data_IF_205457309912
#
_entry.id   IF_205457309912
#
_cell.length_a   1.000
_cell.length_b   1.000
_cell.length_c   1.000
_cell.angle_alpha   90.00
_cell.angle_beta   90.00
_cell.angle_gamma   90.00
#
_symmetry.space_group_name_H-M   'P 1'
#
loop_
_entity.id
_entity.type
_entity.pdbx_description
1 polymer ?
#
# COMPACT_ATOMS: atom_id res chain seq x y z
N UNK A 1 -7.19 -6.74 23.97
CA UNK A 1 -5.93 -7.27 23.36
C UNK A 1 -4.36 -6.85 24.30
N UNK A 2 -4.10 -6.17 23.84
CA UNK A 2 -2.83 -5.98 24.33
C UNK A 2 -2.21 -5.55 25.91
N UNK A 3 -3.70 -4.61 26.02
CA UNK A 3 -3.99 -4.85 28.27
C UNK A 3 -4.45 -6.06 28.47
N UNK A 4 -4.49 -7.27 28.10
CA UNK A 4 -4.97 -8.27 28.46
C UNK A 4 -3.89 -9.26 28.14
N UNK A 5 -2.79 -9.13 27.93
CA UNK A 5 -1.48 -9.42 27.78
C UNK A 5 -0.76 -10.07 26.24
N UNK A 6 -1.60 -9.35 25.69
CA UNK A 6 -0.88 -10.15 24.19
C UNK A 6 0.48 -9.66 23.61
N UNK A 7 1.03 -10.16 23.20
CA UNK A 7 2.78 -10.56 23.00
C UNK A 7 3.03 -9.06 21.42
N UNK A 8 2.16 -9.40 20.82
CA UNK A 8 2.06 -9.20 19.32
C UNK A 8 0.58 -8.58 19.19
N UNK A 9 0.20 -7.95 18.15
CA UNK A 9 -1.02 -7.47 17.43
C UNK A 9 -1.04 -7.78 16.16
N UNK A 10 -1.99 -8.45 15.29
CA UNK A 10 -2.22 -8.27 14.11
C UNK A 10 -3.23 -7.27 13.58
N UNK A 11 -3.52 -6.60 12.63
CA UNK A 11 -4.31 -5.38 12.89
C UNK A 11 -5.02 -5.92 11.66
N UNK A 12 -6.34 -6.27 11.44
CA UNK A 12 -7.00 -6.70 10.06
C UNK A 12 -7.93 -5.27 9.89
N UNK A 13 -7.84 -5.41 8.50
CA UNK A 13 -8.37 -4.11 7.74
C UNK A 13 -8.36 -2.75 8.34
N UNK A 14 -6.86 -1.97 8.36
CA UNK A 14 -6.37 -1.15 9.38
C UNK A 14 -6.52 0.60 8.92
N UNK A 15 -7.49 1.26 9.52
CA UNK A 15 -8.34 2.44 9.73
C UNK A 15 -7.20 3.40 10.26
N UNK A 16 -7.75 4.83 9.23
CA UNK A 16 -7.50 6.18 10.25
C UNK A 16 -7.83 5.89 12.12
N UNK A 17 -8.98 5.56 12.02
CA UNK A 17 -9.21 5.36 13.57
C UNK A 17 -8.23 4.76 14.96
N UNK A 18 -7.60 3.74 14.01
CA UNK A 18 -6.69 3.13 15.03
C UNK A 18 -5.51 3.73 15.00
N UNK A 19 -4.60 4.69 14.04
CA UNK A 19 -3.39 5.46 13.97
C UNK A 19 -2.86 5.63 14.94
N UNK A 20 -3.64 6.18 15.87
CA UNK A 20 -3.07 6.52 17.78
C UNK A 20 -3.31 5.71 18.51
N UNK A 21 -4.18 4.78 18.74
CA UNK A 21 -4.05 3.73 19.73
C UNK A 21 -2.76 2.97 19.35
N UNK A 22 -2.95 2.62 17.99
CA UNK A 22 -1.20 1.62 17.48
C UNK A 22 0.14 2.65 18.00
N UNK A 23 0.24 3.89 17.23
CA UNK A 23 1.64 4.49 17.85
C UNK A 23 1.89 4.17 19.56
N UNK A 24 0.90 4.68 20.26
CA UNK A 24 0.86 4.51 21.57
C UNK A 24 1.50 3.03 21.70
N UNK A 25 0.78 1.64 21.30
CA UNK A 25 1.25 0.62 21.51
C UNK A 25 2.68 0.44 21.08
N UNK A 26 3.27 0.96 19.61
CA UNK A 26 4.22 0.89 19.00
C UNK A 26 5.42 1.52 19.99
N UNK A 27 5.12 2.91 20.28
CA UNK A 27 5.42 3.61 21.48
C UNK A 27 6.11 2.57 22.80
N UNK A 28 5.28 1.67 23.44
CA UNK A 28 5.04 1.05 24.49
C UNK A 28 5.84 -0.41 24.20
N UNK A 29 6.61 -0.23 23.15
CA UNK A 29 7.18 -1.66 22.56
C UNK A 29 6.40 -3.29 22.15
N UNK A 30 5.05 -2.86 21.80
CA UNK A 30 4.71 -3.90 21.39
C UNK A 30 4.50 -4.31 20.05
N UNK A 31 4.92 -5.03 19.46
CA UNK A 31 5.41 -5.34 18.25
C UNK A 31 3.69 -5.80 17.09
N UNK A 32 3.33 -4.35 16.07
CA UNK A 32 2.21 -4.37 15.80
C UNK A 32 2.42 -4.81 14.19
N UNK A 33 1.40 -5.73 13.58
CA UNK A 33 1.35 -5.96 12.20
C UNK A 33 0.23 -5.62 11.51
N UNK A 34 0.21 -4.63 10.55
CA UNK A 34 -1.10 -4.54 9.41
C UNK A 34 -0.86 -5.65 8.68
N UNK A 35 -2.18 -5.83 8.89
CA UNK A 35 -2.96 -6.91 7.67
C UNK A 35 -3.03 -5.96 6.44
N UNK A 36 -2.54 -5.96 5.33
CA UNK A 36 -2.79 -5.29 4.45
C UNK A 36 -2.59 -5.76 3.08
N UNK A 37 -3.56 -5.59 2.01
CA UNK A 37 -4.06 -6.33 0.55
C UNK A 37 -2.29 -6.09 -0.01
N UNK A 38 -1.90 -6.91 -0.76
CA UNK A 38 -1.06 -7.27 -1.44
C UNK A 38 0.53 -6.76 -1.26
N UNK A 39 0.46 -6.09 0.12
CA UNK A 39 1.93 -5.92 0.97
C UNK A 39 2.99 -7.07 1.23
N UNK A 40 2.03 -8.15 2.02
CA UNK A 40 2.84 -9.15 1.92
C UNK A 40 2.87 -10.63 1.06
N UNK A 41 2.42 -9.78 0.12
CA UNK A 41 2.64 -10.92 -1.30
C UNK A 41 3.90 -11.62 -1.53
N UNK A 42 3.66 -12.85 -1.87
CA UNK A 42 5.17 -13.39 -2.22
C UNK A 42 6.09 -12.48 -3.28
N UNK A 43 5.38 -12.23 -4.54
CA UNK A 43 5.26 -11.42 -5.47
C UNK A 43 6.34 -10.52 -5.06
N UNK A 44 5.72 -9.47 -4.33
CA UNK A 44 6.14 -8.46 -3.83
C UNK A 44 7.49 -8.26 -2.90
N UNK A 45 7.66 -9.56 -2.23
CA UNK A 45 8.62 -9.92 -1.33
C UNK A 45 10.27 -10.46 -2.34
N UNK A 46 9.54 -10.58 -3.63
CA UNK A 46 10.28 -11.02 -4.57
C UNK A 46 11.00 -10.00 -5.28
N UNK A 47 10.30 -8.81 -5.70
CA UNK A 47 10.33 -7.86 -6.53
C UNK A 47 11.10 -7.10 -5.95
N UNK A 48 10.72 -6.80 -4.65
CA UNK A 48 11.23 -5.14 -4.40
C UNK A 48 12.41 -4.98 -3.94
N UNK A 49 13.52 -6.33 -3.87
CA UNK A 49 15.23 -6.14 -4.14
C UNK A 49 15.31 -5.70 -5.44
N UNK A 50 14.92 -6.07 -6.51
CA UNK A 50 15.04 -5.17 -8.00
C UNK A 50 14.70 -3.69 -7.94
N UNK A 51 13.73 -3.79 -7.47
CA UNK A 51 12.82 -2.26 -7.40
C UNK A 51 13.92 -0.87 -6.75
N UNK A 52 14.21 -1.65 -5.43
CA UNK A 52 15.15 -1.04 -4.72
C UNK A 52 15.95 -0.44 -5.25
N UNK A 53 16.84 -1.30 -6.41
CA UNK A 53 18.11 -1.03 -6.82
C UNK A 53 17.71 0.08 -8.12
N UNK A 54 16.88 0.27 -8.37
CA UNK A 54 16.19 1.46 -9.41
C UNK A 54 15.57 2.73 -8.53
N UNK A 55 14.95 2.55 -7.57
CA UNK A 55 14.42 3.43 -7.38
C UNK A 55 15.49 4.31 -6.64
N UNK A 56 15.20 5.20 -7.11
CA UNK A 56 16.47 6.65 -6.81
C UNK A 56 15.90 7.83 -6.72
N UNK A 57 16.22 9.18 -6.23
CA UNK A 57 15.99 10.46 -6.55
C UNK A 57 15.73 10.93 -8.35
N UNK A 58 14.36 11.43 -8.08
CA UNK A 58 13.77 11.65 -9.32
C UNK A 58 13.13 10.80 -10.31
N UNK A 59 12.91 9.63 -9.56
CA UNK A 59 11.84 8.16 -10.48
C UNK A 59 10.88 8.79 -10.13
N UNK A 60 10.05 7.96 -11.25
CA UNK A 60 7.83 8.01 -10.72
C UNK A 60 8.27 6.36 -10.55
N UNK A 61 7.03 6.32 -9.36
CA UNK A 61 6.48 5.44 -8.92
C UNK A 61 4.93 5.60 -9.02
N UNK A 62 4.15 4.90 -9.80
CA UNK A 62 3.19 5.01 -10.16
C UNK A 62 2.42 3.49 -9.61
N UNK A 63 1.29 3.71 -8.42
CA UNK A 63 0.40 2.36 -8.30
C UNK A 63 -0.94 2.55 -8.37
N UNK A 64 -1.43 1.71 -9.15
CA UNK A 64 -2.75 1.53 -9.25
C UNK A 64 -3.41 0.81 -8.84
N UNK A 65 -4.80 0.65 -8.23
CA UNK A 65 -5.58 -0.61 -7.91
C UNK A 65 -7.04 -0.42 -8.69
N UNK A 66 -7.52 -1.65 -9.22
CA UNK A 66 -8.85 -1.24 -9.73
C UNK A 66 -9.89 -1.78 -8.62
N UNK A 67 -10.89 -1.38 -7.79
CA UNK A 67 -11.83 -2.12 -7.09
C UNK A 67 -13.24 -1.88 -7.58
N UNK A 68 -14.18 -2.76 -6.60
CA UNK A 68 -15.74 -3.16 -7.76
C UNK A 68 -16.60 -2.12 -6.92
N UNK A 69 -15.98 -1.77 -6.15
CA UNK A 69 -17.19 -0.66 -5.03
C UNK A 69 -16.41 0.67 -3.99
N UNK A 70 -17.41 1.40 -4.28
CA UNK A 70 -16.84 3.03 -3.98
C UNK A 70 -16.25 3.26 -2.47
N UNK A 71 -16.66 2.55 -1.81
CA UNK A 71 -16.47 2.71 -0.41
C UNK A 71 -15.23 2.30 -0.04
N UNK A 72 -14.46 1.24 -0.89
CA UNK A 72 -12.78 0.89 -0.52
C UNK A 72 -12.27 1.67 -1.24
N UNK A 73 -11.98 3.16 -2.04
CA UNK A 73 -11.37 3.82 -2.64
C UNK A 73 -10.43 4.26 -1.71
N UNK A 74 -10.78 4.92 -0.34
CA UNK A 74 -9.22 5.01 0.33
C UNK A 74 -8.44 4.09 0.92
N UNK A 75 -9.09 2.72 1.09
CA UNK A 75 -8.68 1.92 1.84
C UNK A 75 -7.51 0.83 0.81
N UNK A 76 -8.31 1.25 -0.35
CA UNK A 76 -7.40 0.33 -1.29
C UNK A 76 -5.90 1.30 -1.57
N UNK A 77 -6.09 3.23 -1.76
CA UNK A 77 -5.19 3.83 -1.73
C UNK A 77 -4.13 3.71 -0.36
N UNK A 78 -4.96 3.68 0.65
CA UNK A 78 -3.51 3.24 1.71
C UNK A 78 -3.14 1.88 1.27
N UNK A 79 -3.56 0.76 1.09
CA UNK A 79 -3.00 -0.52 0.78
C UNK A 79 -1.68 -0.48 -0.19
N UNK A 80 -2.26 0.31 -1.21
CA UNK A 80 -1.34 0.59 -2.32
C UNK A 80 0.21 1.60 -1.60
N UNK A 81 -0.29 2.45 -1.52
CA UNK A 81 0.80 2.79 -0.61
C UNK A 81 1.64 2.65 0.31
N UNK A 82 0.87 1.56 1.19
CA UNK A 82 1.95 0.99 2.34
C UNK A 82 2.59 -0.40 1.11
N UNK A 83 2.00 -0.85 0.34
CA UNK A 83 2.68 -2.04 -0.72
C UNK A 83 4.09 -1.14 -1.57
N UNK A 84 3.85 0.10 -2.14
CA UNK A 84 4.27 0.93 -2.85
C UNK A 84 5.98 1.25 -1.85
N UNK A 85 5.75 1.38 -0.64
CA UNK A 85 7.26 2.06 0.14
C UNK A 85 7.60 0.33 0.42
N UNK A 86 6.49 -0.41 0.26
CA UNK A 86 7.48 -1.80 0.73
C UNK A 86 8.48 -2.11 -0.40
N UNK A 87 7.63 -1.68 -1.88
CA UNK A 87 8.60 -2.39 -3.28
C UNK A 87 9.63 -1.25 -3.45
N UNK A 88 9.47 0.07 -2.91
CA UNK A 88 10.58 1.11 -3.33
C UNK A 88 11.36 1.39 -2.10
N UNK A 89 11.11 0.49 -1.00
CA UNK A 89 11.93 0.32 -0.07
C UNK A 89 12.36 1.74 0.69
N UNK A 90 11.84 2.72 0.52
CA UNK A 90 11.68 3.87 1.16
C UNK A 90 10.69 4.14 1.87
N UNK A 91 10.71 4.96 3.33
CA UNK A 91 9.20 5.52 3.33
C UNK A 91 9.04 6.79 3.17
N UNK A 92 7.18 6.40 2.63
CA UNK A 92 6.28 7.52 2.51
C UNK A 92 6.67 8.95 3.08
N UNK A 93 6.77 10.11 2.96
CA UNK A 93 6.97 11.41 3.39
C UNK A 93 5.62 12.26 3.82
N UNK A 94 5.42 12.44 2.45
CA UNK A 94 3.95 12.94 2.11
C UNK A 94 3.34 12.28 1.09
N UNK A 95 1.88 12.29 1.02
CA UNK A 95 1.28 12.05 -0.05
C UNK A 95 -0.18 13.00 0.67
N UNK A 96 -0.69 13.50 -0.93
CA UNK A 96 -1.26 14.72 -0.67
C UNK A 96 -2.73 14.09 -2.25
N UNK A 97 -3.90 14.83 -1.91
CA UNK A 97 -4.84 14.14 -2.89
C UNK A 97 -4.74 15.14 -4.28
N UNK A 98 -4.36 14.63 -5.18
CA UNK A 98 -4.09 15.25 -6.60
C UNK A 98 -5.45 15.47 -7.30
N UNK A 99 -6.38 14.40 -7.38
CA UNK A 99 -7.52 14.00 -7.92
C UNK A 99 -8.90 13.36 -6.80
N UNK A 100 -10.07 13.49 -6.70
CA UNK A 100 -11.37 12.63 -6.00
C UNK A 100 -12.11 12.98 -6.45
N UNK A 101 -13.02 12.17 -6.73
CA UNK A 101 -14.18 11.64 -7.05
C UNK A 101 -14.82 10.87 -6.80
N UNK A 102 -16.47 10.47 -6.60
CA UNK A 102 -17.21 9.26 -6.52
C UNK A 102 -16.36 8.22 -6.76
N UNK A 103 -15.68 7.79 -7.47
CA UNK A 103 -15.25 6.96 -8.33
C UNK A 103 -13.81 6.63 -8.53
N UNK A 104 -13.23 7.67 -7.93
CA UNK A 104 -11.75 7.58 -8.62
C UNK A 104 -11.28 8.23 -7.44
N UNK A 105 -9.57 7.91 -6.57
CA UNK A 105 -8.81 8.58 -6.26
C UNK A 105 -7.32 8.75 -6.37
N UNK A 106 -7.01 9.62 -6.63
CA UNK A 106 -5.61 10.09 -6.83
C UNK A 106 -4.90 10.63 -5.53
N UNK A 107 -3.69 9.91 -5.55
CA UNK A 107 -3.08 10.86 -4.09
C UNK A 107 -1.75 10.93 -5.05
N UNK A 108 -1.01 11.76 -5.21
CA UNK A 108 0.78 12.24 -5.12
C UNK A 108 1.42 12.72 -4.20
N UNK A 109 2.78 12.27 -3.88
CA UNK A 109 3.54 12.72 -3.16
C UNK A 109 5.05 12.25 -3.38
N UNK A 110 5.88 12.27 -2.00
CA UNK A 110 7.43 11.18 -2.75
C UNK A 110 7.68 10.48 -1.02
N UNK A 111 8.63 9.76 -1.32
CA UNK A 111 9.14 8.84 -1.14
C UNK A 111 10.37 9.68 0.48
N UNK A 112 11.09 9.51 1.25
CA UNK A 112 12.37 9.94 2.40
C UNK A 112 13.47 9.87 0.90
N UNK A 113 13.42 8.83 0.26
CA UNK A 113 14.65 9.06 -1.01
C UNK A 113 14.43 9.71 -2.23
N UNK A 114 13.44 10.28 -2.21
CA UNK A 114 13.18 11.20 -3.39
C UNK A 114 12.37 10.50 -4.89
N UNK A 115 12.21 9.22 -4.40
CA UNK A 115 11.05 8.92 -5.61
C UNK A 115 9.91 9.80 -5.44
N UNK A 116 9.46 9.88 -6.74
CA UNK A 116 7.95 10.58 -6.52
C UNK A 116 6.95 9.49 -6.59
N UNK A 117 5.85 9.44 -6.01
CA UNK A 117 4.63 8.46 -5.63
C UNK A 117 3.15 9.18 -6.85
N UNK A 118 2.86 8.63 -7.36
CA UNK A 118 1.60 8.38 -7.49
C UNK A 118 0.66 7.13 -7.05
N UNK A 119 -0.23 7.47 -6.39
CA UNK A 119 -1.18 6.32 -5.68
C UNK A 119 -2.69 6.58 -6.38
N UNK A 120 -3.41 5.39 -7.33
CA UNK A 120 -4.92 5.75 -7.77
C UNK A 120 -5.63 4.77 -7.47
N UNK A 121 -6.58 4.70 -6.72
CA UNK A 121 -7.62 3.46 -6.68
C UNK A 121 -8.69 4.13 -7.51
N UNK A 122 -9.19 3.35 -8.72
CA UNK A 122 -10.49 3.59 -9.54
C UNK A 122 -11.83 2.30 -9.16
N UNK A 123 -12.80 2.81 -8.87
CA UNK A 123 -13.72 2.00 -9.24
C UNK A 123 -14.29 1.60 -10.63
N UNK A 124 -14.40 0.52 -11.10
CA UNK A 124 -14.79 -0.36 -12.60
C UNK A 124 -15.70 -1.33 -12.42
N UNK A 125 -16.94 -0.92 -13.08
CA UNK A 125 -17.87 -1.97 -12.98
C UNK A 125 -17.49 -3.04 -13.63
N UNK A 126 -16.67 -3.68 -13.83
CA UNK A 126 -16.17 -4.62 -15.23
C UNK A 126 -14.89 -5.27 -15.34
N UNK A 127 -13.96 -5.14 -13.88
CA UNK A 127 -12.92 -5.88 -13.98
C UNK A 127 -12.48 -6.12 -12.85
N UNK A 128 -11.68 -7.22 -12.40
CA UNK A 128 -11.36 -8.26 -11.40
C UNK A 128 -10.36 -7.08 -10.47
N UNK A 129 -10.45 -6.94 -9.11
CA UNK A 129 -9.84 -6.20 -8.52
C UNK A 129 -8.14 -6.59 -8.66
N UNK A 130 -7.16 -5.46 -8.88
CA UNK A 130 -6.32 -5.89 -9.25
C UNK A 130 -5.54 -4.59 -8.99
N UNK A 131 -3.89 -5.03 -8.79
CA UNK A 131 -2.70 -3.85 -8.11
C UNK A 131 -1.29 -3.67 -9.46
N UNK A 132 -1.56 -2.74 -9.77
CA UNK A 132 -0.46 -2.44 -11.03
C UNK A 132 0.84 -1.29 -10.65
N UNK A 133 2.10 -1.86 -10.25
CA UNK A 133 3.11 -0.71 -9.87
C UNK A 133 4.04 -0.82 -11.05
N UNK A 134 4.49 0.39 -11.53
CA UNK A 134 5.42 0.95 -12.31
C UNK A 134 6.32 2.06 -11.65
N UNK A 135 7.85 1.33 -11.83
CA UNK A 135 8.65 2.42 -11.92
C UNK A 135 9.22 3.00 -13.08
N UNK A 136 8.91 4.01 -13.06
CA UNK A 136 9.95 4.56 -14.31
C UNK A 136 11.51 5.58 -14.04
N UNK A 137 12.71 5.36 -14.42
CA UNK A 137 13.74 5.78 -14.20
C UNK A 137 14.54 6.07 -15.45
N UNK A 138 14.33 7.38 -15.85
CA UNK A 138 15.04 7.53 -17.16
C UNK A 138 14.34 7.14 -18.07
N UNK A 139 15.15 6.13 -19.08
CA UNK A 139 14.88 5.06 -20.19
C UNK A 139 14.21 4.03 -19.87
N UNK A 140 14.64 3.61 -18.02
CA UNK A 140 13.80 2.19 -17.67
C UNK A 140 13.01 2.04 -17.10
N UNK A 141 12.01 1.16 -17.60
CA UNK A 141 10.84 0.68 -17.06
C UNK A 141 10.87 -0.66 -15.76
N UNK A 142 9.80 -0.70 -14.88
CA UNK A 142 9.68 -1.96 -14.13
C UNK A 142 8.55 -1.98 -13.95
N UNK A 143 8.04 -3.06 -14.22
CA UNK A 143 6.31 -3.36 -13.72
C UNK A 143 5.97 -4.81 -13.43
N UNK A 144 5.12 -4.41 -12.11
CA UNK A 144 4.17 -5.88 -11.13
C UNK A 144 3.10 -5.44 -11.39
N UNK A 145 2.42 -6.93 -11.95
CA UNK A 145 0.82 -7.01 -11.72
C UNK A 145 0.43 -7.70 -10.87
N UNK A 146 -0.42 -7.86 -9.88
CA UNK A 146 -0.88 -8.14 -8.95
C UNK A 146 -2.10 -8.58 -9.07
N UNK A 147 -3.13 -9.76 -8.89
CA UNK A 147 -4.03 -10.15 -9.01
C UNK A 147 -4.87 -9.72 -7.44
N UNK A 148 -6.03 -9.48 -8.04
CA UNK A 148 -7.04 -9.59 -6.40
C UNK A 148 -6.61 -10.17 -5.25
N UNK A 149 -6.55 -9.58 -4.39
CA UNK A 149 -5.93 -10.69 -3.23
C UNK A 149 -7.05 -11.86 -3.33
N UNK A 150 -6.33 -13.25 -3.24
CA UNK A 150 -7.13 -14.19 -3.11
C UNK A 150 -8.27 -14.52 -1.73
N UNK A 151 -9.20 -14.74 -1.79
CA UNK A 151 -10.00 -14.88 -0.63
C UNK A 151 -9.41 -16.38 0.14
N UNK A 152 -7.82 -16.77 0.36
CA UNK A 152 -7.97 -17.17 1.24
C UNK A 152 -7.38 -16.25 2.44
N UNK A 153 -8.13 -16.20 3.44
CA UNK A 153 -8.26 -15.35 4.61
C UNK A 153 -8.65 -16.52 5.51
N UNK A 154 -7.62 -17.06 5.71
CA UNK A 154 -7.79 -18.05 7.16
C UNK A 154 -7.97 -17.16 8.71
N UNK A 155 -8.77 -17.34 9.05
CA UNK A 155 -9.12 -16.77 10.27
C UNK A 155 -10.27 -15.86 10.34
N UNK A 156 -11.08 -15.57 9.16
CA UNK A 156 -12.20 -15.20 8.83
C UNK A 156 -13.10 -16.22 8.76
N UNK A 157 -13.71 -16.84 10.05
CA UNK A 157 -14.85 -17.74 10.32
C UNK A 157 -15.01 -17.65 11.81
#
# INVERSE_FOLDING_TARGET
>A
AARSGARALLVMDPGPADDADLADLVAAGVPVVLDVPWRHDEAVRRVAPRIHRLAAPGALFEARATVAATDDLAGAARALALTAQTLVGSPLTELAPLAETPDHLMLTGRTASGVHMIVSAVVTAHAHACATFRLVVGDRAAHVALPAPGTAAPGRA
#
